data_IF_068865283212
#
_entry.id   IF_068865283212
#
_cell.length_a   1.000
_cell.length_b   1.000
_cell.length_c   1.000
_cell.angle_alpha   90.00
_cell.angle_beta   90.00
_cell.angle_gamma   90.00
#
_symmetry.space_group_name_H-M   'P 1'
#
loop_
_entity.id
_entity.type
_entity.pdbx_description
1 polymer ?
#
# COMPACT_ATOMS: atom_id res chain seq x y z
N UNK A 1 -4.16 -15.24 12.42
CA UNK A 1 -2.63 -14.61 11.26
C UNK A 1 -3.53 -12.86 11.42
N UNK A 2 -3.80 -12.17 12.75
CA UNK A 2 -4.70 -11.08 13.03
C UNK A 2 -3.43 -10.11 11.88
N UNK A 3 -2.12 -10.49 11.95
CA UNK A 3 -0.47 -9.68 11.71
C UNK A 3 -1.03 -9.61 9.99
N UNK A 4 -1.06 -10.80 8.84
CA UNK A 4 -1.98 -10.81 7.85
C UNK A 4 -2.64 -9.81 7.26
N UNK A 5 -3.61 -9.96 8.02
CA UNK A 5 -5.03 -8.70 7.95
C UNK A 5 -4.77 -7.64 8.46
N UNK A 6 -4.07 -7.49 9.10
CA UNK A 6 -3.76 -5.96 10.01
C UNK A 6 -2.96 -5.47 8.41
N UNK A 7 -2.12 -5.89 7.74
CA UNK A 7 -1.06 -5.68 7.03
C UNK A 7 -1.94 -5.24 5.88
N UNK A 8 -3.03 -6.09 5.33
CA UNK A 8 -3.48 -5.61 4.23
C UNK A 8 -5.07 -4.78 4.24
N UNK A 9 -5.23 -4.27 5.51
CA UNK A 9 -5.96 -3.58 5.73
C UNK A 9 -5.30 -2.32 5.93
N UNK A 10 -4.63 -1.84 5.93
CA UNK A 10 -3.75 -1.24 6.54
C UNK A 10 -3.13 -0.20 5.27
N UNK A 11 -2.77 -1.21 4.06
CA UNK A 11 -2.66 -0.99 2.50
C UNK A 11 -4.05 -0.64 1.53
N UNK A 12 -5.38 -1.56 2.25
CA UNK A 12 -6.47 -0.94 1.78
C UNK A 12 -6.43 0.75 1.87
N UNK A 13 -6.53 0.73 3.02
CA UNK A 13 -6.96 2.19 3.39
C UNK A 13 -5.35 3.03 3.32
N UNK A 14 -4.56 2.92 2.69
CA UNK A 14 -3.81 3.21 2.47
C UNK A 14 -4.24 3.91 0.82
N UNK A 15 -4.67 2.79 -0.18
CA UNK A 15 -5.36 3.08 -1.15
C UNK A 15 -6.09 3.91 -1.40
N UNK A 16 -7.18 4.06 -0.22
CA UNK A 16 -8.40 4.43 -0.30
C UNK A 16 -7.66 6.14 -0.09
N UNK A 17 -7.32 6.07 0.70
CA UNK A 17 -6.28 7.70 1.28
C UNK A 17 -5.70 8.31 -0.10
N UNK A 18 -5.06 7.72 -0.70
CA UNK A 18 -4.35 8.04 -2.46
C UNK A 18 -5.47 8.52 -2.98
N UNK A 19 -6.16 7.93 -3.04
CA UNK A 19 -7.41 7.81 -4.30
C UNK A 19 -8.27 9.11 -4.01
N UNK A 20 -8.52 9.27 -2.66
CA UNK A 20 -9.42 10.45 -2.31
C UNK A 20 -8.44 12.01 -2.48
N UNK A 21 -6.88 11.38 -2.53
CA UNK A 21 -6.50 13.01 -1.99
C UNK A 21 -5.77 13.29 -3.93
N UNK A 22 -5.96 12.22 -4.78
CA UNK A 22 -5.65 12.21 -6.11
C UNK A 22 -6.82 13.12 -6.77
N UNK A 23 -8.34 12.66 -6.20
CA UNK A 23 -9.02 13.28 -6.69
C UNK A 23 -9.42 14.53 -6.00
N UNK A 24 -9.14 14.77 -5.20
CA UNK A 24 -8.80 16.23 -4.93
C UNK A 24 -7.86 17.01 -5.30
N UNK A 25 -6.94 16.10 -6.27
CA UNK A 25 -5.72 17.43 -6.50
C UNK A 25 -6.18 17.41 -8.22
N UNK A 26 -6.84 16.80 -8.68
CA UNK A 26 -7.26 16.78 -10.11
C UNK A 26 -8.63 17.77 -9.93
N UNK A 27 -9.29 17.84 -8.52
CA UNK A 27 -10.59 19.16 -8.86
C UNK A 27 -10.40 20.60 -8.63
N UNK A 28 -8.80 20.42 -7.75
CA UNK A 28 -8.81 21.71 -7.40
C UNK A 28 -7.86 22.16 -8.33
N UNK A 29 -6.85 21.73 -8.73
CA UNK A 29 -5.75 22.19 -9.87
C UNK A 29 -5.65 21.81 -10.92
N UNK A 30 -5.29 21.98 -12.26
CA UNK A 30 -4.99 22.08 -13.18
C UNK A 30 -3.87 22.00 -14.08
N UNK A 31 -3.37 21.33 -15.40
CA UNK A 31 -2.32 21.44 -15.91
C UNK A 31 -1.23 20.77 -15.32
N UNK A 32 0.27 21.68 -15.72
CA UNK A 32 1.18 21.35 -14.69
C UNK A 32 0.93 21.34 -13.32
N UNK A 33 0.62 22.19 -12.63
CA UNK A 33 0.51 22.00 -10.73
C UNK A 33 -0.20 20.68 -10.51
N UNK A 34 -1.13 20.02 -10.85
CA UNK A 34 -1.84 19.45 -10.45
C UNK A 34 -1.26 17.93 -11.01
N UNK A 35 -0.26 17.83 -11.85
CA UNK A 35 0.27 16.88 -12.13
C UNK A 35 1.33 16.74 -11.62
N UNK A 36 2.59 17.61 -11.17
CA UNK A 36 3.37 17.76 -9.92
C UNK A 36 2.92 17.72 -8.69
N UNK A 37 1.72 17.93 -8.22
CA UNK A 37 1.04 17.11 -7.40
C UNK A 37 0.78 15.92 -6.94
N UNK A 38 0.20 15.48 -8.16
CA UNK A 38 0.08 13.82 -8.15
C UNK A 38 1.58 13.23 -8.15
N UNK A 39 1.90 13.59 -9.06
CA UNK A 39 3.43 12.55 -8.46
C UNK A 39 4.12 12.08 -7.39
N UNK A 40 4.11 13.61 -6.67
CA UNK A 40 4.61 13.70 -5.82
C UNK A 40 4.04 12.81 -4.50
N UNK A 41 2.11 13.11 -4.66
CA UNK A 41 1.65 11.69 -3.69
C UNK A 41 1.83 10.30 -4.21
N UNK A 42 1.51 9.93 -5.38
CA UNK A 42 2.05 8.92 -6.06
C UNK A 42 3.50 8.37 -5.13
N UNK A 43 4.40 8.98 -5.72
CA UNK A 43 5.99 8.52 -4.85
C UNK A 43 5.55 7.96 -3.51
N UNK A 44 5.03 9.40 -3.06
CA UNK A 44 5.41 8.70 -1.64
C UNK A 44 3.72 7.70 -1.11
N UNK A 45 2.88 7.53 -1.94
CA UNK A 45 1.95 6.26 -1.67
C UNK A 45 2.80 4.98 -1.85
N UNK A 46 3.57 5.20 -2.94
CA UNK A 46 4.34 4.29 -3.53
C UNK A 46 5.38 3.13 -2.39
N UNK A 47 6.05 4.39 -2.19
CA UNK A 47 7.02 4.04 -0.85
C UNK A 47 6.40 3.38 0.36
N UNK A 48 5.58 3.89 0.75
CA UNK A 48 4.73 3.76 1.53
C UNK A 48 4.11 2.28 1.66
N UNK A 49 3.29 1.91 0.48
CA UNK A 49 2.69 0.34 -0.05
C UNK A 49 4.24 -0.42 -0.14
N UNK A 50 5.28 0.35 -0.51
CA UNK A 50 5.97 -1.06 -0.91
C UNK A 50 6.91 -1.73 0.46
N UNK A 51 6.71 -0.74 1.69
CA UNK A 51 7.16 -0.73 2.66
C UNK A 51 6.17 -1.73 3.12
N UNK A 52 4.88 -1.31 3.67
CA UNK A 52 3.63 -2.49 3.38
C UNK A 52 3.84 -4.01 2.87
N UNK A 53 3.83 -4.15 1.46
CA UNK A 53 4.29 -5.17 0.82
C UNK A 53 5.33 -5.97 1.49
N UNK A 54 7.01 -5.47 1.66
CA UNK A 54 7.70 -5.92 1.81
C UNK A 54 7.29 -7.05 3.22
N UNK A 55 6.90 -5.85 4.40
CA UNK A 55 5.76 -6.95 5.66
C UNK A 55 5.52 -8.48 5.17
N UNK A 56 4.41 -8.06 4.34
CA UNK A 56 3.98 -8.77 4.31
C UNK A 56 4.29 -10.05 3.52
N UNK A 57 4.85 -9.78 2.84
CA UNK A 57 6.07 -10.59 1.83
C UNK A 57 6.45 -11.61 2.84
N UNK A 58 7.06 -11.31 3.77
CA UNK A 58 7.35 -11.34 5.04
C UNK A 58 7.02 -12.78 6.07
N UNK A 59 5.90 -11.95 5.81
CA UNK A 59 4.83 -12.80 6.56
C UNK A 59 4.11 -13.53 6.41
N UNK A 60 4.04 -14.14 4.82
CA UNK A 60 3.29 -14.89 4.10
C UNK A 60 4.36 -15.75 3.95
N UNK A 61 5.36 -15.81 3.89
CA UNK A 61 7.06 -16.34 4.02
C UNK A 61 7.10 -17.45 4.98
N UNK A 62 6.89 -16.98 5.87
CA UNK A 62 7.18 -17.50 7.52
C UNK A 62 5.84 -18.74 7.28
N UNK A 63 4.61 -17.95 7.06
CA UNK A 63 3.04 -18.86 6.76
C UNK A 63 3.68 -19.93 6.10
N UNK A 64 3.94 -19.87 4.86
CA UNK A 64 4.13 -21.08 4.29
C UNK A 64 5.63 -21.92 4.55
N UNK A 65 6.42 -21.45 5.18
CA UNK A 65 7.01 -22.70 5.89
C UNK A 65 6.77 -23.33 7.11
N UNK A 66 5.55 -22.68 7.87
CA UNK A 66 5.05 -23.23 8.86
C UNK A 66 4.11 -24.15 8.64
N UNK A 67 3.46 -24.34 7.62
CA UNK A 67 2.63 -24.82 6.49
C UNK A 67 3.35 -26.22 6.18
N UNK A 68 4.44 -25.84 5.47
CA UNK A 68 5.73 -26.81 4.72
C UNK A 68 5.75 -28.20 5.86
N UNK A 69 6.19 -27.27 7.13
CA UNK A 69 6.82 -28.22 7.91
C UNK A 69 5.74 -29.52 8.88
N UNK A 70 4.55 -28.42 8.59
CA UNK A 70 3.10 -29.31 9.29
C UNK A 70 3.12 -30.28 8.36
N UNK A 71 3.30 -30.53 7.11
CA UNK A 71 3.01 -31.26 6.12
C UNK A 71 3.75 -32.39 5.97
N UNK A 72 4.38 -32.16 6.58
CA UNK A 72 5.80 -33.47 6.73
C UNK A 72 5.66 -34.04 8.18
#
# INVERSE_FOLDING_TARGET
MQELEYIKSERFRLQEKYLKEARNIWMQFEGEEADKKYKKLHNEYKNKDYFLEGIQSKIEAVLSDIEYYKSK
#
